data_IF_440089619878
#
_entry.id   IF_440089619878
#
_cell.length_a   1.000
_cell.length_b   1.000
_cell.length_c   1.000
_cell.angle_alpha   90.00
_cell.angle_beta   90.00
_cell.angle_gamma   90.00
#
_symmetry.space_group_name_H-M   'P 1'
#
loop_
_entity.id
_entity.type
_entity.pdbx_description
1 polymer ?
#
# COMPACT_ATOMS: atom_id res chain seq x y z
N UNK A 1 -11.90 19.77 96.51
CA UNK A 1 -10.81 19.16 95.92
C UNK A 1 -11.17 17.88 94.94
N UNK A 2 -11.60 16.88 95.50
CA UNK A 2 -12.07 16.13 94.59
C UNK A 2 -12.40 15.85 93.29
N UNK A 3 -13.36 17.17 93.05
CA UNK A 3 -14.23 16.92 92.26
C UNK A 3 -13.81 18.15 90.79
N UNK A 4 -12.51 19.36 91.60
CA UNK A 4 -11.40 19.65 90.68
C UNK A 4 -10.45 19.15 90.24
N UNK A 5 -10.06 17.88 90.61
CA UNK A 5 -8.64 16.90 90.52
C UNK A 5 -9.63 15.74 89.16
N UNK A 6 -10.94 15.26 89.51
CA UNK A 6 -11.53 15.18 88.20
C UNK A 6 -11.84 15.58 87.04
N UNK A 7 -12.16 16.97 86.97
CA UNK A 7 -12.57 17.50 86.14
C UNK A 7 -11.12 17.89 84.96
N UNK A 8 -9.84 17.89 85.94
CA UNK A 8 -8.50 17.84 85.54
C UNK A 8 -8.07 16.56 84.48
N UNK A 9 -8.50 15.59 85.27
CA UNK A 9 -8.08 14.32 84.45
C UNK A 9 -8.70 13.86 83.49
N UNK A 10 -10.13 14.50 83.07
CA UNK A 10 -10.69 14.46 81.72
C UNK A 10 -10.91 14.98 81.14
N UNK A 11 -10.12 16.30 81.30
CA UNK A 11 -9.68 17.07 80.49
C UNK A 11 -8.43 16.69 79.67
N UNK A 12 -7.60 16.44 80.78
CA UNK A 12 -6.32 15.62 80.23
C UNK A 12 -6.31 14.76 79.38
N UNK A 13 -6.86 13.20 79.36
CA UNK A 13 -7.99 12.40 79.04
C UNK A 13 -8.15 12.92 77.63
N UNK A 14 -9.13 13.70 77.30
CA UNK A 14 -9.87 14.31 76.01
C UNK A 14 -8.66 14.76 75.16
N UNK A 15 -7.70 15.67 75.75
CA UNK A 15 -6.15 16.25 74.95
C UNK A 15 -5.57 15.38 74.31
N UNK A 16 -5.09 13.98 75.29
CA UNK A 16 -4.58 13.10 74.55
C UNK A 16 -4.86 12.07 73.82
N UNK A 17 -6.25 12.04 73.99
CA UNK A 17 -7.04 11.06 72.94
C UNK A 17 -7.20 12.41 71.38
N UNK A 18 -7.47 13.71 71.16
CA UNK A 18 -7.19 14.42 69.77
C UNK A 18 -5.96 14.78 69.98
N UNK A 19 -4.61 14.70 70.22
CA UNK A 19 -3.12 14.24 69.87
C UNK A 19 -3.38 12.90 69.21
N UNK A 20 -3.86 11.74 69.89
CA UNK A 20 -3.23 10.45 69.48
C UNK A 20 -4.16 10.63 67.60
N UNK A 21 -5.31 11.01 67.95
CA UNK A 21 -6.03 10.99 66.64
C UNK A 21 -5.39 11.61 65.32
N UNK A 22 -4.75 13.25 65.99
CA UNK A 22 -4.23 14.03 64.91
C UNK A 22 -2.58 12.85 64.31
N UNK A 23 -2.53 12.16 65.54
CA UNK A 23 -0.94 11.72 64.99
C UNK A 23 -1.54 10.71 64.16
N UNK A 24 -2.48 9.76 64.13
CA UNK A 24 -3.03 8.86 63.48
C UNK A 24 -3.57 9.17 61.82
N UNK A 25 -3.83 10.68 61.89
CA UNK A 25 -4.62 11.33 60.64
C UNK A 25 -3.11 11.71 59.67
N UNK A 26 -2.30 12.19 60.81
CA UNK A 26 -0.71 12.50 59.56
C UNK A 26 -0.24 11.45 59.53
N UNK A 27 -0.39 9.89 59.63
CA UNK A 27 0.84 8.75 59.26
C UNK A 27 -0.44 8.57 58.03
N UNK A 28 -1.55 8.41 58.25
CA UNK A 28 -2.35 7.93 56.87
C UNK A 28 -2.17 9.07 55.86
N UNK A 29 -2.06 10.19 55.91
CA UNK A 29 -1.53 11.26 54.93
C UNK A 29 -0.16 11.06 54.03
N UNK A 30 0.71 10.59 54.95
CA UNK A 30 1.78 10.59 54.63
C UNK A 30 1.94 9.49 53.51
N UNK A 31 1.29 7.90 54.05
CA UNK A 31 1.29 6.92 53.30
C UNK A 31 0.26 6.98 51.93
N UNK A 32 -0.61 7.52 51.98
CA UNK A 32 -1.48 7.88 50.62
C UNK A 32 -0.91 9.57 49.88
N UNK A 33 0.21 9.45 50.61
CA UNK A 33 1.00 10.49 49.89
C UNK A 33 2.45 9.64 48.74
N UNK A 34 3.27 8.72 49.87
CA UNK A 34 3.90 7.69 48.80
C UNK A 34 2.97 6.68 48.55
N UNK A 35 2.12 6.80 48.70
CA UNK A 35 1.29 5.47 47.65
C UNK A 35 1.10 6.29 46.42
N UNK A 36 0.48 7.75 46.51
CA UNK A 36 0.29 8.35 44.99
C UNK A 36 1.28 8.07 44.46
N UNK A 37 2.75 8.90 45.46
CA UNK A 37 3.89 8.99 44.68
C UNK A 37 4.21 8.20 43.34
N UNK A 38 4.70 6.37 43.98
CA UNK A 38 4.30 5.24 43.83
C UNK A 38 4.10 5.38 42.61
N UNK A 39 2.38 5.73 42.74
CA UNK A 39 1.71 5.05 41.71
C UNK A 39 1.81 6.22 40.07
N UNK A 40 2.83 7.43 40.43
CA UNK A 40 2.86 8.53 39.63
C UNK A 40 4.15 7.78 38.67
N UNK A 41 5.30 7.31 39.53
CA UNK A 41 6.35 6.87 39.07
C UNK A 41 6.07 6.03 38.16
N UNK A 42 5.16 4.72 38.06
CA UNK A 42 5.36 3.89 37.48
C UNK A 42 4.74 3.88 36.11
N UNK A 43 3.56 5.01 36.15
CA UNK A 43 2.98 5.72 35.44
C UNK A 43 3.82 6.23 34.41
N UNK A 44 4.43 6.81 35.02
CA UNK A 44 6.05 7.77 34.28
C UNK A 44 6.55 6.88 33.84
N UNK A 45 7.32 6.09 34.29
CA UNK A 45 8.12 4.64 33.51
C UNK A 45 6.85 4.28 32.24
N UNK A 46 6.29 3.92 32.45
CA UNK A 46 5.09 2.87 31.60
C UNK A 46 4.87 3.84 30.12
N UNK A 47 4.98 5.66 30.65
CA UNK A 47 5.24 6.20 29.54
C UNK A 47 5.89 6.09 28.20
N UNK A 48 7.38 6.26 29.48
CA UNK A 48 8.56 6.47 28.77
C UNK A 48 8.78 5.19 27.64
N UNK A 49 8.34 4.08 28.45
CA UNK A 49 8.74 2.88 27.41
C UNK A 49 7.44 2.81 26.30
N UNK A 50 6.71 3.42 26.17
CA UNK A 50 5.56 2.98 25.30
C UNK A 50 5.99 4.44 23.95
N UNK A 51 6.44 5.38 25.01
CA UNK A 51 7.12 6.68 23.49
C UNK A 51 8.46 5.66 23.07
N UNK A 52 9.15 5.50 23.50
CA UNK A 52 10.53 4.56 22.64
C UNK A 52 9.84 3.29 21.64
N UNK A 53 9.08 2.97 22.16
CA UNK A 53 8.41 1.58 21.10
C UNK A 53 7.57 2.62 19.82
N UNK A 54 7.08 3.17 20.18
CA UNK A 54 6.49 3.50 19.03
C UNK A 54 7.21 4.85 18.16
N UNK A 55 8.31 5.65 18.94
CA UNK A 55 9.22 6.18 18.32
C UNK A 55 10.08 5.26 17.15
N UNK A 56 10.53 3.82 18.08
CA UNK A 56 10.98 2.69 16.82
C UNK A 56 10.11 2.23 16.23
N UNK A 57 8.78 1.73 16.34
CA UNK A 57 7.71 1.81 14.81
C UNK A 57 7.33 2.21 14.39
N UNK A 58 7.75 3.98 14.41
CA UNK A 58 7.68 4.87 13.50
C UNK A 58 8.73 4.72 12.36
N UNK A 59 10.70 4.67 13.21
CA UNK A 59 11.58 4.67 12.27
C UNK A 59 11.17 3.15 11.17
N UNK A 60 10.42 2.34 11.80
CA UNK A 60 10.49 0.86 11.40
C UNK A 60 9.35 1.27 9.97
N UNK A 61 8.46 2.06 10.22
CA UNK A 61 7.20 2.49 8.98
C UNK A 61 7.94 3.14 8.24
N UNK A 62 8.77 4.08 8.70
CA UNK A 62 9.27 5.11 7.47
C UNK A 62 10.49 4.77 6.57
N UNK A 63 11.35 3.53 7.15
CA UNK A 63 12.02 2.98 6.93
C UNK A 63 11.50 1.91 5.46
N UNK A 64 10.36 1.02 6.01
CA UNK A 64 9.65 -0.08 4.97
C UNK A 64 8.93 1.03 4.34
N UNK A 65 8.24 2.14 4.47
CA UNK A 65 7.69 3.19 3.56
C UNK A 65 8.83 3.50 2.67
N UNK A 66 9.94 3.83 2.69
CA UNK A 66 10.71 4.05 1.65
C UNK A 66 11.36 3.07 1.04
N UNK A 67 11.39 1.85 1.90
CA UNK A 67 11.91 0.70 0.47
C UNK A 67 10.63 0.10 -0.41
N UNK A 68 9.32 -0.09 0.09
CA UNK A 68 8.20 0.53 -0.64
C UNK A 68 8.15 1.02 -1.69
N UNK A 69 8.71 2.11 -1.45
CA UNK A 69 8.50 3.22 -3.20
C UNK A 69 10.04 3.45 -3.87
N UNK A 70 11.00 2.68 -3.13
CA UNK A 70 11.90 2.10 -4.42
C UNK A 70 11.80 0.79 -5.03
N UNK A 71 11.07 0.01 -4.24
CA UNK A 71 10.61 -1.02 -5.38
C UNK A 71 9.20 -0.49 -6.10
N UNK A 72 8.22 0.10 -5.70
CA UNK A 72 7.69 0.88 -6.73
C UNK A 72 8.48 1.22 -7.91
N UNK A 73 9.18 2.24 -8.07
CA UNK A 73 9.87 3.13 -8.74
C UNK A 73 10.80 1.60 -9.85
N UNK A 74 10.83 0.71 -8.76
CA UNK A 74 11.41 -0.17 -9.63
C UNK A 74 10.99 -1.03 -10.62
N UNK A 75 9.76 -1.55 -10.03
CA UNK A 75 8.88 -2.20 -11.04
C UNK A 75 8.07 -1.11 -11.97
N UNK A 76 7.79 0.06 -11.85
CA UNK A 76 7.50 1.52 -13.07
C UNK A 76 8.61 1.29 -13.84
N UNK A 77 9.73 1.05 -13.52
CA UNK A 77 10.78 1.34 -14.13
C UNK A 77 11.05 -0.19 -15.43
N UNK A 78 10.45 -1.39 -14.83
CA UNK A 78 10.80 -2.44 -15.34
C UNK A 78 9.68 -2.76 -16.47
N UNK A 79 8.29 -2.00 -15.99
CA UNK A 79 6.97 -2.15 -16.87
C UNK A 79 7.32 -1.35 -17.76
N UNK A 80 7.99 -0.08 -17.78
CA UNK A 80 8.36 0.62 -18.72
C UNK A 80 9.33 0.07 -20.00
N UNK A 81 10.09 -0.45 -19.22
CA UNK A 81 11.04 -1.70 -20.25
C UNK A 81 10.41 -2.93 -21.21
N UNK A 82 9.49 -3.21 -19.86
CA UNK A 82 8.90 -4.76 -21.00
C UNK A 82 7.67 -3.70 -22.38
N UNK A 83 7.08 -2.69 -21.88
CA UNK A 83 6.29 -2.14 -22.96
C UNK A 83 6.71 -1.62 -24.36
N UNK A 84 8.13 -1.14 -23.88
CA UNK A 84 9.22 -0.35 -24.75
C UNK A 84 9.56 -1.85 -25.70
N UNK A 85 9.88 -2.99 -25.31
CA UNK A 85 10.27 -4.13 -25.73
C UNK A 85 8.89 -4.73 -26.98
N UNK A 86 7.68 -4.65 -26.12
CA UNK A 86 7.03 -5.30 -26.89
C UNK A 86 6.58 -4.28 -28.22
N UNK A 87 6.83 -2.78 -28.15
CA UNK A 87 6.62 -1.99 -29.25
C UNK A 87 7.65 -2.67 -30.09
N UNK A 88 8.92 -2.49 -29.79
CA UNK A 88 9.78 -2.67 -30.74
C UNK A 88 9.77 -4.17 -31.66
N UNK A 89 9.25 -5.05 -30.71
CA UNK A 89 8.76 -6.95 -31.18
C UNK A 89 7.73 -6.47 -32.60
N UNK A 90 6.51 -6.12 -31.86
CA UNK A 90 5.20 -5.43 -32.85
C UNK A 90 6.05 -4.87 -33.74
N UNK A 91 6.51 -3.80 -34.03
CA UNK A 91 6.69 -3.15 -35.05
C UNK A 91 8.15 -4.15 -36.17
N UNK A 92 9.31 -4.97 -35.30
CA UNK A 92 9.70 -5.93 -36.22
C UNK A 92 9.42 -7.52 -37.00
N UNK A 93 8.27 -7.25 -36.18
CA UNK A 93 7.52 -8.59 -36.53
C UNK A 93 6.54 -8.47 -37.76
N UNK A 94 5.34 -7.20 -37.66
CA UNK A 94 4.93 -6.42 -38.57
C UNK A 94 5.34 -6.62 -40.22
N UNK A 95 6.07 -5.72 -40.42
CA UNK A 95 7.53 -6.08 -41.82
C UNK A 95 7.00 -7.51 -42.22
N UNK A 96 7.94 -8.69 -41.71
CA UNK A 96 7.64 -10.06 -42.37
C UNK A 96 6.46 -10.63 -42.43
N UNK A 97 5.74 -10.21 -41.80
CA UNK A 97 4.36 -10.57 -41.85
C UNK A 97 3.43 -10.19 -42.91
N UNK A 98 3.65 -8.79 -42.95
CA UNK A 98 3.10 -8.03 -44.12
C UNK A 98 3.80 -8.35 -45.28
N UNK A 99 5.45 -8.79 -45.33
CA UNK A 99 5.81 -9.27 -47.01
C UNK A 99 5.01 -10.86 -46.77
N UNK A 100 4.83 -11.73 -46.01
CA UNK A 100 4.07 -12.99 -46.64
C UNK A 100 2.55 -13.01 -46.45
N UNK A 101 1.67 -11.84 -46.39
CA UNK A 101 0.44 -11.59 -46.64
C UNK A 101 0.54 -11.02 -48.04
N UNK A 102 1.22 -10.09 -48.20
CA UNK A 102 1.49 -9.10 -49.55
C UNK A 102 1.55 -10.67 -50.84
N UNK A 103 3.00 -11.18 -50.36
CA UNK A 103 3.30 -12.61 -51.58
C UNK A 103 2.28 -13.61 -51.43
N UNK A 104 1.50 -13.55 -50.93
CA UNK A 104 0.13 -15.00 -50.88
C UNK A 104 -1.07 -13.94 -51.57
N UNK A 105 -1.25 -12.44 -51.52
CA UNK A 105 -2.15 -11.77 -52.06
C UNK A 105 -1.71 -11.21 -53.78
N UNK A 106 -0.69 -11.40 -53.97
CA UNK A 106 -0.11 -11.32 -55.58
C UNK A 106 0.28 -12.12 -56.12
N UNK A 107 0.60 -13.98 -55.36
CA UNK A 107 0.30 -15.07 -55.65
C UNK A 107 -1.39 -15.63 -56.40
N UNK A 108 -2.07 -15.30 -55.50
CA UNK A 108 -3.77 -15.08 -55.97
C UNK A 108 -4.12 -14.48 -56.98
N UNK A 109 -3.66 -13.23 -57.40
CA UNK A 109 -3.86 -12.35 -58.13
C UNK A 109 -3.18 -12.26 -59.77
N UNK A 110 -2.11 -13.12 -59.48
CA UNK A 110 -0.89 -13.02 -60.74
C UNK A 110 -0.54 -14.51 -61.44
N UNK A 111 -1.47 -15.82 -60.77
CA UNK A 111 -1.41 -16.78 -60.94
C UNK A 111 -2.64 -17.42 -61.29
N UNK A 112 -3.54 -17.32 -62.89
CA UNK A 112 -4.37 -17.64 -62.61
C UNK A 112 -4.44 -19.00 -62.86
N UNK A 113 -3.08 -20.12 -63.48
CA UNK A 113 -3.07 -21.57 -63.44
C UNK A 113 -3.26 -21.91 -62.29
N UNK A 114 -3.39 -21.39 -60.63
CA UNK A 114 -3.65 -22.21 -59.81
C UNK A 114 -4.46 -23.12 -59.68
N UNK A 115 -4.10 -24.52 -58.89
CA UNK A 115 -5.23 -25.63 -58.81
C UNK A 115 -6.22 -24.87 -57.28
N UNK A 116 -7.75 -25.59 -57.41
CA UNK A 116 -7.91 -25.26 -56.10
C UNK A 116 -7.31 -25.57 -54.61
N UNK A 117 -6.54 -26.41 -54.38
CA UNK A 117 -5.84 -27.01 -53.62
C UNK A 117 -5.16 -25.98 -53.31
N UNK A 118 -4.90 -25.79 -54.26
CA UNK A 118 -2.95 -24.10 -54.11
C UNK A 118 -4.10 -23.23 -54.00
N UNK A 119 -4.30 -22.20 -54.04
CA UNK A 119 -5.49 -21.53 -53.89
C UNK A 119 -5.77 -21.29 -52.77
N UNK A 120 -6.66 -22.80 -52.16
CA UNK A 120 -6.93 -22.83 -51.08
C UNK A 120 -5.65 -22.78 -49.77
N UNK A 121 -4.65 -23.33 -50.07
CA UNK A 121 -3.35 -22.99 -49.20
C UNK A 121 -3.04 -21.76 -49.00
N UNK A 122 -2.55 -20.86 -49.92
CA UNK A 122 -2.73 -19.85 -50.76
C UNK A 122 -3.39 -18.58 -49.06
N UNK A 123 -4.88 -18.86 -50.27
CA UNK A 123 -5.73 -17.92 -48.86
C UNK A 123 -5.34 -18.59 -47.04
N UNK A 124 -5.64 -19.50 -46.95
CA UNK A 124 -5.19 -20.24 -45.60
C UNK A 124 -3.74 -19.56 -45.09
N UNK A 125 -2.75 -19.38 -45.53
CA UNK A 125 -1.54 -18.46 -45.54
C UNK A 125 -1.75 -17.09 -45.27
N UNK A 126 -2.96 -16.05 -46.19
CA UNK A 126 -3.48 -15.08 -46.01
C UNK A 126 -4.09 -14.81 -45.21
N UNK A 127 -5.19 -15.45 -44.69
CA UNK A 127 -5.97 -15.26 -43.07
C UNK A 127 -5.15 -15.50 -42.11
N UNK A 128 -4.06 -16.20 -41.96
CA UNK A 128 -3.08 -16.48 -40.88
C UNK A 128 -2.51 -15.11 -40.67
N UNK A 129 -1.72 -14.96 -41.77
CA UNK A 129 -1.01 -13.11 -41.43
C UNK A 129 -1.98 -12.54 -41.20
N UNK A 130 -3.56 -12.45 -41.55
CA UNK A 130 -4.28 -11.02 -41.20
C UNK A 130 -4.73 -11.50 -39.52
N UNK A 131 -4.47 -12.81 -39.25
CA UNK A 131 -4.93 -12.80 -37.50
C UNK A 131 -3.94 -12.82 -36.79
N UNK A 132 -2.77 -13.03 -37.23
CA UNK A 132 -1.30 -12.23 -36.77
C UNK A 132 -1.28 -11.18 -36.29
N UNK A 133 -1.77 -10.35 -37.24
CA UNK A 133 -1.34 -8.97 -37.34
C UNK A 133 -2.59 -8.15 -36.21
N UNK A 134 -3.74 -8.90 -36.43
CA UNK A 134 -4.87 -8.84 -35.46
C UNK A 134 -4.41 -9.34 -33.43
N UNK A 135 -3.54 -10.15 -33.48
CA UNK A 135 -3.07 -10.01 -32.34
C UNK A 135 -2.36 -9.34 -32.20
N UNK A 136 -1.68 -9.31 -33.07
CA UNK A 136 -0.05 -7.88 -32.32
C UNK A 136 -0.93 -6.79 -31.96
N UNK A 137 -1.79 -5.92 -32.39
CA UNK A 137 -2.19 -5.08 -32.29
C UNK A 137 -3.17 -4.91 -30.98
N UNK A 138 -3.75 -6.33 -31.30
CA UNK A 138 -4.89 -6.52 -29.68
C UNK A 138 -3.20 -6.14 -28.91
N UNK A 139 -2.34 -6.64 -28.59
CA UNK A 139 -1.29 -6.84 -27.35
C UNK A 139 -1.09 -5.21 -27.35
N UNK A 140 -0.64 -4.75 -28.13
CA UNK A 140 -0.31 -2.99 -28.47
C UNK A 140 -1.49 -2.35 -27.47
N UNK A 141 -2.86 -2.50 -27.61
CA UNK A 141 -3.63 -2.17 -27.71
C UNK A 141 -3.64 -1.83 -25.84
N UNK A 142 -3.74 -3.53 -25.30
CA UNK A 142 -3.60 -3.63 -23.65
C UNK A 142 -2.26 -3.21 -23.10
N UNK A 143 -1.16 -3.18 -23.80
CA UNK A 143 -0.25 -2.23 -23.52
C UNK A 143 -0.24 -1.15 -23.18
N UNK A 144 -0.65 0.07 -24.33
CA UNK A 144 -1.26 1.08 -24.45
C UNK A 144 -2.19 1.58 -23.08
N UNK A 145 -3.17 0.41 -22.78
CA UNK A 145 -4.40 0.39 -21.44
C UNK A 145 -3.50 0.81 -20.25
N UNK A 146 -2.82 -0.65 -19.80
CA UNK A 146 -1.60 -0.80 -19.29
C UNK A 146 -1.10 -0.01 -18.82
N UNK A 147 -0.48 0.79 -19.84
CA UNK A 147 0.30 2.41 -19.24
C UNK A 147 -0.41 3.59 -19.20
N UNK A 148 -1.49 3.42 -19.07
CA UNK A 148 -2.76 4.56 -18.84
C UNK A 148 -2.40 5.80 -20.11
N UNK A 149 -1.84 5.07 -20.78
CA UNK A 149 -1.62 6.19 -22.16
C UNK A 149 -2.75 5.83 -23.42
N UNK A 150 -3.86 5.49 -23.22
CA UNK A 150 -5.08 5.63 -24.27
C UNK A 150 -4.87 6.96 -24.42
N UNK A 151 -5.07 7.37 -25.96
CA UNK A 151 -5.59 9.08 -26.21
C UNK A 151 -6.78 8.56 -26.98
N UNK A 152 -7.64 8.94 -25.79
CA UNK A 152 -9.24 8.66 -26.04
C UNK A 152 -9.22 10.10 -26.74
N UNK A 153 -9.41 10.19 -28.50
CA UNK A 153 -10.31 11.23 -29.34
C UNK A 153 -11.86 10.59 -29.10
N UNK A 154 -12.32 12.11 -28.62
CA UNK A 154 -13.07 12.02 -28.68
C UNK A 154 -14.13 12.80 -29.59
N UNK A 155 -15.13 12.17 -30.78
CA UNK A 155 -15.43 12.87 -31.39
C UNK A 155 -17.23 12.99 -32.07
N UNK A 156 -17.51 13.93 -31.83
CA UNK A 156 -19.31 13.68 -32.35
C UNK A 156 -19.61 13.04 -33.41
N UNK A 157 -20.22 12.18 -33.13
CA UNK A 157 -20.95 10.99 -34.39
C UNK A 157 -22.71 10.99 -34.61
N UNK A 158 -22.30 11.72 -35.70
CA UNK A 158 -23.93 12.00 -35.91
C UNK A 158 -24.73 10.47 -36.31
N UNK A 159 -25.45 9.96 -35.03
CA UNK A 159 -26.22 8.57 -35.73
C UNK A 159 -27.67 9.39 -36.50
N UNK A 160 -27.49 8.98 -37.76
CA UNK A 160 -28.17 9.44 -39.05
C UNK A 160 -29.40 8.14 -38.80
#
# INVERSE_FOLDING_TARGET
EKEIQSKDLVSKSVKIEKEEQARNVLIGLSGTTLFSLGVIIILYRKRNQQKKKIEAQQQNIELKSEQLEKRNRHLMTIDEEKNNLIKILAHDLRTPINHVQGLAQVFLLTYPSLNEDQKMIIRQINDSSVRLNKMITNLLDIDAVESNRVNLLIEEITIT
#
